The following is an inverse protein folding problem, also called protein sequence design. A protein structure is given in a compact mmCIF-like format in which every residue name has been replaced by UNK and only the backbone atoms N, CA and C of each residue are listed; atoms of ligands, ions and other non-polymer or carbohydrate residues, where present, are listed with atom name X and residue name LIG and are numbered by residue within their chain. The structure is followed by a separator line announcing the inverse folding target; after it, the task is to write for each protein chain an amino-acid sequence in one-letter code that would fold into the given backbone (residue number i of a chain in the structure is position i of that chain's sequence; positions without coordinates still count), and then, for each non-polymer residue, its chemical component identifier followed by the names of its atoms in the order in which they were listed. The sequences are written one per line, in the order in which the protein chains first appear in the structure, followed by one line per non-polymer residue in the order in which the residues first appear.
data_IF_055572846084
#
_entry.id   IF_055572846084
#
_cell.length_a   1.000
_cell.length_b   1.000
_cell.length_c   1.000
_cell.angle_alpha   90.00
_cell.angle_beta   90.00
_cell.angle_gamma   90.00
#
_symmetry.space_group_name_H-M   'P 1'
#
loop_
_entity.id
_entity.type
_entity.pdbx_description
1 polymer ?
#
# COMPACT_ATOMS: atom_id res chain seq x y z
N UNK A 1 0.85 5.69 15.73
CA UNK A 1 1.94 5.91 16.67
C UNK A 1 2.00 5.44 18.04
N UNK A 2 2.88 4.57 18.36
CA UNK A 2 3.06 3.94 19.77
C UNK A 2 4.84 4.09 19.97
N UNK A 3 5.52 4.06 21.05
CA UNK A 3 6.61 3.57 21.14
C UNK A 3 7.18 2.22 20.90
N UNK A 4 8.61 2.26 20.42
CA UNK A 4 9.45 0.78 19.66
C UNK A 4 9.34 -0.38 20.71
N UNK A 5 9.12 -0.02 22.14
CA UNK A 5 8.83 -0.76 23.18
C UNK A 5 7.48 -1.14 23.05
N UNK A 6 6.41 -0.76 22.47
CA UNK A 6 5.59 -1.19 22.55
C UNK A 6 5.13 -2.11 21.30
N UNK A 7 5.74 -1.85 19.85
CA UNK A 7 5.22 -2.22 18.89
C UNK A 7 4.89 -3.63 18.79
N UNK A 8 5.55 -4.56 19.24
CA UNK A 8 5.42 -6.15 18.91
C UNK A 8 4.16 -6.37 20.03
N UNK A 9 4.03 -5.77 20.97
CA UNK A 9 2.61 -6.19 21.83
C UNK A 9 1.39 -5.68 20.99
N UNK A 10 1.58 -4.55 20.03
CA UNK A 10 0.62 -4.27 18.99
C UNK A 10 0.27 -4.72 17.79
N UNK A 11 1.28 -5.58 17.42
CA UNK A 11 0.99 -6.15 16.17
C UNK A 11 -0.13 -7.55 16.09
N UNK A 12 -1.29 -7.40 15.48
CA UNK A 12 -1.74 -8.42 15.40
C UNK A 12 -2.26 -8.94 13.93
N UNK A 13 -2.59 -10.04 13.64
CA UNK A 13 -3.25 -10.71 12.53
C UNK A 13 -4.46 -9.28 11.37
N UNK A 14 -5.13 -9.72 12.20
CA UNK A 14 -6.72 -8.55 12.14
C UNK A 14 -5.81 -7.42 11.73
N UNK A 15 -5.07 -6.83 12.54
CA UNK A 15 -4.44 -5.16 12.37
C UNK A 15 -3.25 -5.39 11.22
N UNK A 16 -2.49 -6.28 10.74
CA UNK A 16 -2.00 -6.87 9.59
C UNK A 16 -3.00 -6.42 8.01
N UNK A 17 -3.93 -7.28 8.32
CA UNK A 17 -5.22 -7.83 7.38
C UNK A 17 -5.78 -6.49 6.86
N UNK A 18 -6.20 -6.13 7.83
CA UNK A 18 -6.86 -4.93 7.89
C UNK A 18 -5.79 -3.39 6.87
N UNK A 19 -4.80 -3.48 7.24
CA UNK A 19 -3.76 -2.40 6.48
C UNK A 19 -3.94 -3.10 5.28
N UNK A 20 -3.59 -4.41 5.35
CA UNK A 20 -3.58 -4.78 3.79
C UNK A 20 -4.56 -4.74 2.49
N UNK A 21 -6.04 -4.63 3.64
CA UNK A 21 -6.84 -4.10 2.85
C UNK A 21 -6.92 -2.86 2.30
N UNK A 22 -7.25 -2.03 3.68
CA UNK A 22 -7.25 -1.07 2.59
C UNK A 22 -5.89 0.17 1.84
N UNK A 23 -4.84 -0.62 1.70
CA UNK A 23 -3.62 -0.45 1.34
C UNK A 23 -4.15 -0.72 -0.43
N UNK A 24 -4.49 -2.40 -0.97
CA UNK A 24 -4.75 -2.74 -1.62
C UNK A 24 -6.14 -1.71 -2.46
N UNK A 25 -7.12 -1.66 -1.29
CA UNK A 25 -7.91 -0.89 -2.32
C UNK A 25 -7.98 0.68 -2.54
N UNK A 26 -6.78 1.35 -2.11
CA UNK A 26 -6.11 2.59 -2.17
C UNK A 26 -5.77 2.83 -3.75
N UNK A 27 -4.80 1.36 -3.59
CA UNK A 27 -3.72 1.39 -4.60
C UNK A 27 -4.71 1.25 -5.99
N UNK A 28 -5.52 0.34 -5.56
CA UNK A 28 -6.89 0.14 -7.26
C UNK A 28 -7.63 1.59 -7.35
N UNK A 29 -8.22 2.06 -6.15
CA UNK A 29 -8.62 3.24 -6.80
C UNK A 29 -8.16 4.66 -6.44
N UNK A 30 -7.22 4.69 -5.75
CA UNK A 30 -6.78 6.55 -5.88
C UNK A 30 -5.54 6.06 -6.92
N UNK A 31 -4.71 4.89 -7.03
CA UNK A 31 -3.25 4.89 -7.92
C UNK A 31 -3.82 4.13 -9.23
N UNK A 32 -5.18 3.72 -9.43
CA UNK A 32 -5.63 2.89 -11.29
C UNK A 32 -4.58 1.72 -10.98
N UNK A 33 -3.70 1.04 -10.13
CA UNK A 33 -3.57 -0.26 -10.16
C UNK A 33 -4.59 -1.53 -10.29
N UNK A 34 -4.72 -2.02 -11.07
CA UNK A 34 -5.71 -3.15 -11.18
C UNK A 34 -5.32 -4.52 -10.00
N UNK A 35 -3.84 -4.79 -10.10
CA UNK A 35 -3.52 -6.07 -9.34
C UNK A 35 -2.00 -5.53 -7.99
N UNK A 36 -2.52 -4.86 -7.60
CA UNK A 36 -1.06 -4.50 -6.52
C UNK A 36 -0.30 -5.60 -6.33
N UNK A 37 0.78 -5.38 -5.90
CA UNK A 37 1.85 -6.02 -5.76
C UNK A 37 2.27 -5.49 -4.32
N UNK A 38 2.15 -6.14 -3.15
CA UNK A 38 2.51 -5.28 -1.67
C UNK A 38 3.60 -6.04 -1.15
N UNK A 39 4.68 -5.80 -0.50
CA UNK A 39 5.85 -6.19 -0.24
C UNK A 39 5.27 -5.91 1.60
N UNK A 40 5.20 -6.98 2.24
CA UNK A 40 5.14 -7.30 3.53
C UNK A 40 6.34 -7.19 4.28
N UNK A 41 6.86 -6.48 5.12
CA UNK A 41 8.27 -6.72 5.73
C UNK A 41 8.39 -7.29 7.47
N UNK A 42 9.11 -8.39 7.74
CA UNK A 42 9.15 -8.77 8.60
C UNK A 42 9.39 -7.55 9.73
N UNK A 43 8.87 -8.00 10.96
CA UNK A 43 9.12 -7.21 12.10
C UNK A 43 10.61 -7.74 12.96
N UNK A 44 10.85 -8.73 12.80
CA UNK A 44 12.44 -8.69 13.67
C UNK A 44 13.46 -8.89 12.37
N UNK A 45 14.65 -8.71 13.08
CA UNK A 45 15.93 -8.95 12.24
C UNK A 45 15.91 -10.48 11.37
N UNK A 46 16.16 -10.58 10.20
CA UNK A 46 16.19 -11.98 9.43
C UNK A 46 15.32 -12.71 9.31
N UNK A 47 14.09 -11.80 9.33
CA UNK A 47 12.87 -12.64 9.48
C UNK A 47 12.01 -13.42 10.56
N UNK A 48 12.76 -12.95 11.17
CA UNK A 48 12.42 -13.93 13.02
C UNK A 48 14.03 -15.04 12.87
N UNK A 49 14.45 -15.79 11.84
CA UNK A 49 15.26 -16.73 11.77
C UNK A 49 14.35 -18.20 12.17
N UNK A 50 13.76 -18.19 11.26
CA UNK A 50 12.54 -19.72 12.12
C UNK A 50 12.34 -19.80 13.13
N UNK A 51 11.98 -18.28 14.04
CA UNK A 51 11.71 -18.50 15.12
C UNK A 51 12.56 -18.36 16.44
N UNK A 52 13.93 -17.90 16.14
CA UNK A 52 15.10 -18.01 16.94
C UNK A 52 15.24 -16.53 17.60
N UNK A 53 14.78 -15.35 16.63
CA UNK A 53 14.88 -14.01 16.97
C UNK A 53 13.99 -13.64 17.47
N UNK A 54 12.74 -13.90 17.05
CA UNK A 54 11.09 -13.63 17.35
C UNK A 54 10.42 -14.58 16.62
N UNK A 55 8.89 -14.72 17.11
CA UNK A 55 7.94 -15.60 16.37
C UNK A 55 6.92 -14.85 15.89
N UNK A 56 6.81 -13.17 15.88
CA UNK A 56 5.96 -12.50 15.22
C UNK A 56 5.74 -13.28 13.91
N UNK A 57 6.60 -13.39 12.83
CA UNK A 57 6.64 -13.71 11.46
C UNK A 57 5.79 -15.14 11.57
N UNK A 58 5.57 -16.01 11.93
CA UNK A 58 5.15 -17.59 12.11
C UNK A 58 3.46 -17.13 12.61
N UNK A 59 3.64 -16.70 13.23
CA UNK A 59 2.31 -16.64 14.24
C UNK A 59 1.30 -15.49 14.36
N UNK A 60 1.77 -14.30 13.56
CA UNK A 60 0.83 -13.29 13.25
C UNK A 60 1.30 -13.01 11.81
N UNK A 61 2.47 -12.47 11.26
CA UNK A 61 2.56 -12.15 9.76
C UNK A 61 2.38 -12.91 8.69
N UNK A 62 2.91 -14.18 8.94
CA UNK A 62 2.06 -14.85 8.03
C UNK A 62 1.33 -15.66 7.74
N UNK A 63 0.43 -15.71 8.74
CA UNK A 63 -0.89 -15.98 8.87
C UNK A 63 -2.02 -14.73 8.37
N UNK A 64 -1.65 -13.45 8.39
CA UNK A 64 -2.02 -12.18 8.08
C UNK A 64 -1.70 -12.27 6.09
N UNK A 65 -1.31 -12.23 5.65
CA UNK A 65 -0.19 -13.19 4.45
C UNK A 65 -1.27 -13.67 3.68
N UNK A 66 -1.24 -14.95 4.44
CA UNK A 66 -2.23 -16.20 3.97
C UNK A 66 -3.87 -15.82 4.06
N UNK A 67 -4.42 -15.48 4.53
CA UNK A 67 -5.72 -14.75 4.60
C UNK A 67 -5.85 -13.58 3.96
N UNK A 68 -5.04 -12.51 3.61
CA UNK A 68 -4.76 -11.72 2.10
C UNK A 68 -4.97 -12.28 1.03
N UNK A 69 -4.13 -13.13 1.29
CA UNK A 69 -3.87 -13.95 -0.42
C UNK A 69 -5.66 -14.32 -0.32
N UNK A 70 -5.97 -15.42 0.54
CA UNK A 70 -7.48 -16.12 0.60
C UNK A 70 -8.51 -14.61 -0.19
N UNK A 71 -8.36 -13.51 0.33
CA UNK A 71 -9.06 -12.30 -0.02
C UNK A 71 -9.02 -11.98 -1.03
N UNK A 72 -8.23 -12.26 -2.11
CA UNK A 72 -7.21 -12.23 -3.59
C UNK A 72 -6.68 -10.79 -3.48
N UNK A 73 -5.85 -10.28 -2.16
CA UNK A 73 -4.77 -9.59 -1.83
C UNK A 73 -3.28 -10.36 -2.04
N UNK A 74 -2.79 -9.40 -3.47
CA UNK A 74 -1.54 -10.07 -3.51
C UNK A 74 -0.24 -9.64 -2.69
N UNK A 75 -0.40 -10.39 -1.34
CA UNK A 75 0.93 -9.42 -0.03
C UNK A 75 1.65 -10.61 -0.38
N UNK A 76 2.72 -10.41 -0.42
CA UNK A 76 4.18 -11.10 -0.86
C UNK A 76 5.30 -10.89 0.61
N UNK A 77 6.10 -11.80 1.07
CA UNK A 77 6.85 -11.49 2.36
C UNK A 77 6.35 -12.91 3.45
N UNK A 78 6.38 -12.72 5.01
CA UNK A 78 7.80 -11.13 5.17
C UNK A 78 9.00 -10.84 4.53
N UNK A 79 9.68 -9.98 4.71
CA UNK A 79 10.77 -9.68 3.76
C UNK A 79 11.81 -9.41 5.01
N UNK A 80 12.72 -9.75 4.78
CA UNK A 80 13.61 -9.12 5.94
C UNK A 80 13.82 -7.84 5.83
N UNK A 81 14.15 -6.71 6.40
CA UNK A 81 14.15 -5.12 5.88
C UNK A 81 14.99 -4.55 5.54
N UNK A 82 16.39 -4.79 5.95
CA UNK A 82 17.57 -4.42 5.51
C UNK A 82 17.80 -5.18 4.29
N UNK A 83 17.65 -5.99 4.21
CA UNK A 83 18.50 -6.80 2.74
C UNK A 83 17.10 -6.95 1.44
N UNK A 84 16.04 -5.96 2.20
CA UNK A 84 14.65 -5.97 1.05
C UNK A 84 15.41 -3.95 0.50
N UNK A 85 15.57 -3.53 1.56
CA UNK A 85 15.91 -2.67 0.93
C UNK A 85 17.55 -2.18 0.04
N UNK A 86 18.27 -2.53 0.66
CA UNK A 86 19.67 -2.57 0.02
C UNK A 86 19.89 -3.67 -1.36
N UNK A 87 18.77 -4.13 -1.42
CA UNK A 87 18.75 -5.16 -2.84
C UNK A 87 17.79 -4.40 -4.01
N UNK A 88 17.41 -3.21 -3.32
CA UNK A 88 16.36 -2.59 -4.54
C UNK A 88 15.14 -3.29 -4.39
N UNK A 89 14.61 -4.31 -4.23
CA UNK A 89 14.04 -5.50 -4.11
C UNK A 89 12.34 -4.69 -4.08
N UNK A 90 12.29 -3.28 -3.37
CA UNK A 90 11.07 -2.46 -3.45
C UNK A 90 10.83 -2.00 -5.01
N UNK A 91 11.38 -2.29 -5.59
CA UNK A 91 11.24 -1.56 -7.17
C UNK A 91 10.35 -3.08 -7.67
N UNK A 92 9.86 -4.37 -7.35
CA UNK A 92 9.56 -4.86 -7.54
C UNK A 92 8.14 -4.90 -7.54
N UNK A 93 7.48 -3.81 -6.04
CA UNK A 93 6.74 -3.71 -5.61
C UNK A 93 6.10 -2.50 -5.88
N UNK A 94 4.41 -2.59 -5.93
CA UNK A 94 3.65 -1.24 -5.68
C UNK A 94 3.28 -0.75 -4.56
N UNK A 95 3.63 -1.48 -3.33
CA UNK A 95 4.00 -0.61 -2.33
C UNK A 95 4.48 -1.78 -1.33
N UNK A 96 4.89 -0.93 0.05
CA UNK A 96 5.49 -1.85 1.06
C UNK A 96 4.90 -1.56 2.10
N UNK A 97 4.51 -2.54 2.86
CA UNK A 97 3.52 -2.72 4.20
C UNK A 97 4.78 -2.18 5.39
N UNK A 98 5.16 -1.81 6.19
CA UNK A 98 6.27 -1.68 7.36
C UNK A 98 5.14 -1.74 8.45
N UNK A 99 6.07 -2.86 9.34
CA UNK A 99 5.27 -2.82 10.37
C UNK A 99 5.86 -2.08 11.74
N UNK A 100 6.38 -0.67 11.71
CA UNK A 100 6.61 0.28 12.79
C UNK A 100 7.30 1.17 11.66
N UNK A 101 7.09 2.44 12.26
CA UNK A 101 7.29 3.97 12.00
C UNK A 101 9.09 3.99 10.93
N UNK A 102 9.85 3.90 11.40
CA UNK A 102 10.88 3.85 11.27
C UNK A 102 11.41 3.33 10.10
N UNK A 103 11.13 2.12 10.24
CA UNK A 103 11.17 0.81 9.18
C UNK A 103 11.02 1.24 7.84
N UNK A 104 9.55 1.60 7.80
CA UNK A 104 9.15 2.66 6.40
C UNK A 104 9.54 3.99 6.04
N UNK A 105 9.75 4.79 6.66
CA UNK A 105 9.93 5.56 6.73
C UNK A 105 11.60 6.71 6.28
N UNK A 106 12.83 5.57 7.29
CA UNK A 106 13.74 5.80 7.05
C UNK A 106 14.53 5.21 5.57
N UNK A 107 13.56 5.00 4.66
CA UNK A 107 14.08 4.22 3.57
C UNK A 107 13.27 5.47 2.47
N UNK A 108 11.95 5.20 2.93
CA UNK A 108 11.12 6.17 2.28
C UNK A 108 11.95 7.56 1.62
N UNK A 109 12.70 8.28 3.12
CA UNK A 109 12.93 9.95 2.94
C UNK A 109 14.11 9.46 2.35
N UNK A 110 14.89 8.67 2.23
CA UNK A 110 16.29 8.26 1.70
C UNK A 110 15.93 8.08 0.23
N UNK A 111 14.77 7.43 -0.18
CA UNK A 111 14.76 7.07 -1.33
C UNK A 111 13.93 8.70 -2.36
N UNK A 112 13.13 9.39 -1.58
CA UNK A 112 12.21 10.42 -2.17
C UNK A 112 13.06 11.81 -1.98
N UNK A 113 14.05 11.68 -1.35
CA UNK A 113 14.88 13.06 -1.51
C UNK A 113 14.07 13.85 -1.75
N UNK A 114 12.81 13.95 -0.81
CA UNK A 114 12.14 15.74 -0.46
C UNK A 114 11.07 15.90 -1.23
N UNK A 115 10.91 14.76 -2.42
CA UNK A 115 9.47 14.90 -2.76
C UNK A 115 8.63 14.06 -3.02
N UNK A 116 8.50 13.63 -1.56
CA UNK A 116 8.26 13.03 -0.82
C UNK A 116 6.64 13.51 -0.50
N UNK A 117 4.93 12.79 -0.49
CA UNK A 117 3.91 13.41 0.01
C UNK A 117 2.94 12.26 0.74
N UNK A 118 2.70 12.89 2.04
CA UNK A 118 2.03 12.04 2.96
C UNK A 118 0.81 12.13 2.02
N UNK A 119 -0.06 10.75 1.86
CA UNK A 119 -1.10 10.57 1.59
C UNK A 119 -1.98 9.79 2.92
N UNK A 120 -3.47 9.95 3.36
CA UNK A 120 -4.07 9.21 4.18
C UNK A 120 -5.43 7.95 3.21
N UNK A 121 -4.77 7.35 3.36
CA UNK A 121 -5.91 5.98 2.57
C UNK A 121 -6.99 5.47 3.44
N UNK A 122 -7.94 5.16 3.21
CA UNK A 122 -9.21 4.96 3.38
C UNK A 122 -10.41 6.03 3.69
N UNK A 123 -9.95 7.26 3.14
CA UNK A 123 -10.67 8.24 3.79
C UNK A 123 -11.30 8.45 2.59
N UNK A 124 -13.22 8.88 3.29
CA UNK A 124 -13.93 9.44 2.02
C UNK A 124 -13.32 10.70 0.92
N UNK A 125 -13.24 11.73 1.88
CA UNK A 125 -11.94 12.47 1.32
C UNK A 125 -10.64 12.51 0.74
N UNK A 126 -9.96 13.01 0.22
CA UNK A 126 -8.93 12.76 -0.18
C UNK A 126 -7.68 14.09 0.60
N UNK A 127 -7.20 13.18 0.93
CA UNK A 127 -6.14 14.33 2.31
C UNK A 127 -4.44 13.79 2.05
N UNK A 128 -3.66 14.64 1.27
CA UNK A 128 -2.19 14.78 0.90
C UNK A 128 -1.70 15.91 2.13
N UNK A 129 -0.85 15.24 1.99
CA UNK A 129 0.35 16.41 2.87
C UNK A 129 2.01 16.38 2.78
N UNK A 130 2.30 17.32 2.37
CA UNK A 130 3.87 17.96 2.10
C UNK A 130 4.45 16.67 3.55
N UNK A 131 5.78 16.00 2.72
CA UNK A 131 6.59 14.95 4.21
C UNK A 131 7.67 15.89 4.47
N UNK A 132 7.64 16.97 5.08
CA UNK A 132 8.43 17.68 5.74
C UNK A 132 7.99 18.22 7.17
N UNK A 133 9.63 18.29 8.32
CA UNK A 133 8.88 18.56 9.54
C UNK A 133 8.73 19.66 10.24
N UNK A 134 8.82 20.45 10.97
CA UNK A 134 8.02 22.21 11.20
C UNK A 134 9.14 23.11 10.96
N UNK A 135 10.52 22.46 11.18
CA UNK A 135 11.24 22.92 10.39
C UNK A 135 11.67 24.48 11.07
N UNK A 136 11.29 24.79 12.44
CA UNK A 136 11.38 26.00 12.73
C UNK A 136 13.08 26.83 12.98
N UNK A 137 13.82 26.40 12.52
CA UNK A 137 15.23 27.27 12.19
C UNK A 137 15.24 27.66 10.96
N UNK A 138 14.49 27.22 10.17
CA UNK A 138 14.50 27.97 8.79
C UNK A 138 12.73 29.45 8.68
N UNK A 139 12.25 29.20 9.81
CA UNK A 139 10.64 30.11 9.87
C UNK A 139 11.36 31.51 9.59
N UNK A 140 10.61 32.18 8.51
CA UNK A 140 10.69 33.70 8.32
C UNK A 140 11.48 33.81 7.61
N UNK A 141 12.84 32.89 7.08
CA UNK A 141 14.07 33.38 6.34
C UNK A 141 14.02 33.14 4.94
N UNK A 142 12.68 33.01 4.41
CA UNK A 142 12.40 32.79 3.17
C UNK A 142 13.70 31.64 2.39
N UNK A 143 13.74 30.70 3.25
CA UNK A 143 14.42 29.57 2.91
C UNK A 143 13.92 28.20 2.45
N UNK A 144 12.61 27.68 2.98
CA UNK A 144 11.77 26.40 2.55
C UNK A 144 11.50 26.53 1.57
N UNK A 145 11.77 25.32 1.25
CA UNK A 145 11.34 24.55 -0.45
C UNK A 145 10.19 24.20 0.00
N UNK A 146 9.40 24.88 -1.76
CA UNK A 146 7.88 24.81 -1.98
C UNK A 146 7.83 23.24 -2.37
N UNK A 147 8.29 22.54 -3.07
CA UNK A 147 8.69 21.74 -3.85
C UNK A 147 7.77 20.11 -3.50
N UNK A 148 7.62 19.96 -2.08
CA UNK A 148 6.99 18.94 -1.33
C UNK A 148 5.96 19.45 -1.61
N UNK A 149 5.10 20.53 -1.22
CA UNK A 149 3.71 21.30 -1.13
C UNK A 149 3.36 21.27 -2.17
N UNK A 150 3.93 21.77 -3.74
CA UNK A 150 2.98 21.77 -4.54
C UNK A 150 3.38 20.18 -5.26
N UNK A 151 3.73 19.31 -4.91
CA UNK A 151 3.92 17.93 -5.55
C UNK A 151 2.78 17.35 -4.73
N UNK A 152 2.39 17.47 -3.54
CA UNK A 152 0.90 17.01 -3.03
C UNK A 152 -0.47 17.66 -2.78
N UNK A 153 -0.55 18.86 -3.89
CA UNK A 153 -1.21 19.52 -4.68
C UNK A 153 -1.55 18.90 -6.23
N UNK A 154 -0.46 18.98 -6.79
CA UNK A 154 -0.84 18.10 -8.01
C UNK A 154 -1.08 16.51 -7.32
N UNK A 155 -0.36 16.39 -6.76
CA UNK A 155 -0.84 14.21 -6.33
C UNK A 155 -2.73 14.33 -5.99
N UNK A 156 -3.24 15.12 -5.19
CA UNK A 156 -4.65 15.51 -4.69
C UNK A 156 -5.12 15.65 -5.91
N UNK A 157 -4.77 16.33 -6.95
CA UNK A 157 -5.64 16.48 -8.06
C UNK A 157 -5.79 14.74 -8.99
N UNK A 158 -4.64 14.65 -9.21
CA UNK A 158 -4.76 13.66 -9.65
C UNK A 158 -5.43 12.18 -8.83
N UNK A 159 -5.40 12.48 -7.93
CA UNK A 159 -6.09 10.89 -6.72
C UNK A 159 -7.44 11.04 -7.29
N UNK A 160 -7.54 12.47 -7.03
CA UNK A 160 -9.48 12.88 -7.16
C UNK A 160 -9.74 12.22 -8.77
N UNK A 161 -8.98 12.92 -9.61
CA UNK A 161 -9.21 12.21 -11.04
C UNK A 161 -9.48 10.67 -11.45
N UNK A 162 -8.95 9.77 -10.54
CA UNK A 162 -8.75 8.65 -10.66
C UNK A 162 -9.68 7.99 -9.84
N UNK A 163 -9.95 8.63 -8.91
CA UNK A 163 -11.35 8.23 -8.00
C UNK A 163 -12.77 8.53 -8.87
N UNK A 164 -12.64 9.55 -9.67
CA UNK A 164 -13.82 9.92 -10.20
C UNK A 164 -14.01 8.40 -11.49
N UNK A 165 -12.92 8.49 -12.11
CA UNK A 165 -12.50 7.43 -13.16
C UNK A 165 -12.96 6.09 -12.71
N UNK A 166 -12.51 5.59 -11.83
CA UNK A 166 -12.97 4.22 -11.17
C UNK A 166 -14.35 4.08 -10.66
N UNK A 167 -15.05 5.66 -10.38
CA UNK A 167 -16.32 5.32 -9.88
C UNK A 167 -17.23 5.19 -11.24
N UNK A 168 -16.90 6.10 -12.02
CA UNK A 168 -17.38 6.15 -13.26
C UNK A 168 -17.27 4.27 -13.92
N UNK A 169 -16.18 3.90 -14.39
CA UNK A 169 -15.96 2.74 -14.93
C UNK A 169 -16.79 1.82 -14.52
N UNK A 170 -17.38 1.94 -12.88
CA UNK A 170 -17.78 1.12 -12.03
C UNK A 170 -19.61 1.26 -12.04
N UNK A 171 -20.00 2.10 -12.36
CA UNK A 171 -21.70 2.83 -12.44
C UNK A 171 -22.13 1.93 -13.05
N UNK A 172 -22.07 1.35 -14.39
CA UNK A 172 -22.69 0.40 -15.16
C UNK A 172 -21.77 -0.35 -15.66
N UNK A 173 -21.71 -0.94 -14.59
CA UNK A 173 -20.80 -2.66 -14.89
C UNK A 173 -21.78 -3.96 -15.85
N UNK A 174 -20.95 -4.58 -16.73
CA UNK A 174 -21.57 -5.47 -17.44
C UNK A 174 -21.95 -6.60 -16.91
N UNK A 175 -23.08 -7.08 -17.23
CA UNK A 175 -23.12 -8.21 -16.38
C UNK A 175 -22.88 -9.21 -16.69
N UNK A 176 -22.07 -10.42 -15.92
CA UNK A 176 -21.72 -11.78 -16.54
C UNK A 176 -22.69 -12.61 -16.37
N UNK A 177 -22.83 -13.26 -17.96
CA UNK A 177 -23.58 -14.30 -18.60
C UNK A 177 -23.73 -15.30 -17.65
N UNK A 178 -24.66 -15.46 -17.54
CA UNK A 178 -25.04 -16.66 -16.30
C UNK A 178 -24.47 -17.92 -17.19
N UNK A 179 -23.71 -19.33 -16.45
CA UNK A 179 -23.99 -20.58 -17.25
C UNK A 179 -25.08 -21.00 -17.75
N UNK A 180 -26.45 -20.87 -17.56
CA UNK A 180 -27.74 -21.19 -17.91
C UNK A 180 -27.94 -19.91 -19.48
N UNK A 181 -27.32 -18.67 -19.31
CA UNK A 181 -27.31 -17.91 -20.58
C UNK A 181 -26.73 -18.49 -21.56
N UNK A 182 -25.38 -18.56 -21.27
CA UNK A 182 -24.53 -19.07 -22.40
C UNK A 182 -24.30 -20.44 -22.70
N UNK A 183 -25.09 -21.05 -22.13
CA UNK A 183 -25.98 -22.61 -22.35
C UNK A 183 -27.00 -22.44 -23.87
N UNK A 184 -27.80 -21.12 -23.40
CA UNK A 184 -28.67 -21.16 -24.51
C UNK A 184 -28.37 -19.89 -25.86
N UNK A 185 -27.22 -19.70 -25.60
CA UNK A 185 -26.79 -19.20 -26.55
C UNK A 185 -26.23 -19.78 -28.08
N UNK A 186 -27.30 -19.65 -28.88
CA UNK A 186 -27.40 -20.98 -30.01
C UNK A 186 -25.72 -20.08 -31.08
N UNK A 187 -24.89 -20.37 -30.76
CA UNK A 187 -24.01 -20.40 -32.39
C UNK A 187 -24.52 -20.18 -33.52
N UNK A 188 -24.68 -18.56 -33.69
CA UNK A 188 -25.11 -18.28 -35.36
C UNK A 188 -24.15 -19.07 -35.74
N UNK A 189 -24.35 -20.36 -36.34
CA UNK A 189 -23.17 -20.63 -37.77
C UNK A 189 -23.13 -19.11 -38.81
N UNK A 190 -22.05 -18.81 -38.89
CA UNK A 190 -21.64 -17.93 -39.92
C UNK A 190 -22.47 -18.69 -41.09
N UNK A 191 -23.31 -18.27 -42.07
CA UNK A 191 -23.89 -19.15 -42.79
C UNK A 191 -22.45 -18.01 -44.17
N UNK A 192 -21.99 -18.99 -44.46
CA UNK A 192 -21.06 -18.44 -45.83
C UNK A 192 -21.83 -18.04 -47.00
#
# INVERSE_FOLDING_TARGET
HVSVAQVAGQLTKERILNKLQVLNQSLQKDFGIDKPRIAVLALNPHAGDEGLIGKEEETIIRPAIKEAKNNNILALGPYSADAFFARGSYEQFDAVLAMYHDQGLIPFKTIAAGEGVNFTAGLPAVRTSPDHGVAFDIAGKNLADHQSFITSIFECVDIINRRNGFAEMRSNPLRKASKAMLANAKDEALED
#
